data_IF_709516698241
#
_entry.id   IF_709516698241
#
_cell.length_a   1.000
_cell.length_b   1.000
_cell.length_c   1.000
_cell.angle_alpha   90.00
_cell.angle_beta   90.00
_cell.angle_gamma   90.00
#
_symmetry.space_group_name_H-M   'P 1'
#
loop_
_entity.id
_entity.type
_entity.pdbx_description
1 polymer ?
#
# COMPACT_ATOMS: atom_id res chain seq x y z
N UNK A 1 -15.51 -8.85 11.26
CA UNK A 1 -15.43 -7.30 11.32
C UNK A 1 -14.10 -7.78 10.24
N UNK A 2 -13.77 -6.98 9.31
CA UNK A 2 -12.70 -6.98 7.98
C UNK A 2 -11.47 -6.16 9.13
N UNK A 3 -10.16 -7.00 9.41
CA UNK A 3 -8.89 -6.58 9.65
C UNK A 3 -7.69 -6.67 8.77
N UNK A 4 -8.62 -6.65 7.52
CA UNK A 4 -7.05 -6.17 6.67
C UNK A 4 -6.49 -4.82 6.80
N UNK A 5 -5.72 -4.29 6.46
CA UNK A 5 -4.91 -3.08 6.47
C UNK A 5 -5.26 -2.48 5.01
N UNK A 6 -5.91 -1.49 5.04
CA UNK A 6 -6.08 -0.22 3.66
C UNK A 6 -5.24 0.72 3.78
N UNK A 7 -4.29 1.21 2.51
CA UNK A 7 -3.31 1.94 2.56
C UNK A 7 -4.36 3.33 2.10
N UNK A 8 -5.45 3.33 1.09
CA UNK A 8 -5.88 5.00 0.96
C UNK A 8 -6.37 5.27 2.30
N UNK A 9 -7.51 4.10 3.00
CA UNK A 9 -8.04 4.76 4.34
C UNK A 9 -7.15 5.31 5.41
N UNK A 10 -5.91 4.56 5.63
CA UNK A 10 -5.14 5.26 6.37
C UNK A 10 -4.31 6.47 6.49
N UNK A 11 -4.30 6.56 4.90
CA UNK A 11 -3.27 7.47 4.34
C UNK A 11 -4.42 9.37 4.73
N UNK A 12 -5.45 8.62 4.13
CA UNK A 12 -6.70 9.55 4.11
C UNK A 12 -7.18 9.91 5.90
N UNK A 13 -6.99 9.18 6.21
CA UNK A 13 -7.56 9.38 8.07
C UNK A 13 -6.42 10.07 9.20
N UNK A 14 -5.06 10.33 7.97
CA UNK A 14 -3.93 10.80 8.37
C UNK A 14 -4.14 12.32 7.83
N UNK A 15 -4.32 13.06 6.80
CA UNK A 15 -4.91 14.00 5.95
C UNK A 15 -5.73 14.55 6.26
N UNK A 16 -7.30 13.83 6.70
CA UNK A 16 -8.10 14.87 6.73
C UNK A 16 -7.96 15.31 8.74
N UNK A 17 -7.13 14.70 9.63
CA UNK A 17 -6.77 14.51 10.86
C UNK A 17 -7.73 13.81 11.69
N UNK A 18 -8.57 12.59 10.91
CA UNK A 18 -9.73 11.74 11.58
C UNK A 18 -8.73 11.23 12.67
N UNK A 19 -7.41 10.78 12.55
CA UNK A 19 -6.64 9.88 12.98
C UNK A 19 -5.96 10.79 14.05
N UNK A 20 -5.97 10.75 15.69
CA UNK A 20 -4.65 11.77 16.14
C UNK A 20 -3.58 11.59 15.99
N UNK A 21 -2.68 12.52 16.65
CA UNK A 21 -1.27 12.50 16.39
C UNK A 21 -0.66 10.97 16.46
N UNK A 22 -0.88 10.31 17.78
CA UNK A 22 -0.64 9.42 18.54
C UNK A 22 -1.21 8.04 17.27
N UNK A 23 -2.23 8.05 17.06
CA UNK A 23 -2.54 7.03 15.73
C UNK A 23 -1.75 6.90 14.45
N UNK A 24 -1.60 8.53 13.80
CA UNK A 24 -0.93 8.98 12.84
C UNK A 24 0.50 8.70 12.91
N UNK A 25 1.21 8.24 14.01
CA UNK A 25 2.68 8.34 14.06
C UNK A 25 2.72 6.31 14.29
N UNK A 26 1.98 5.88 14.55
CA UNK A 26 1.12 4.22 14.87
C UNK A 26 1.12 4.03 13.77
N UNK A 27 0.68 4.36 12.88
CA UNK A 27 0.41 3.93 11.32
C UNK A 27 1.70 4.04 10.68
N UNK A 28 2.74 5.12 10.63
CA UNK A 28 3.55 5.37 10.24
C UNK A 28 4.60 4.35 10.73
N UNK A 29 4.97 4.11 12.04
CA UNK A 29 5.55 3.31 12.91
C UNK A 29 5.31 2.09 12.04
N UNK A 30 4.29 1.29 12.25
CA UNK A 30 3.44 0.09 11.03
C UNK A 30 4.39 0.04 10.12
N UNK A 31 3.91 1.01 9.24
CA UNK A 31 4.35 1.47 7.49
C UNK A 31 6.13 0.80 7.68
N UNK A 32 6.65 1.33 8.54
CA UNK A 32 8.37 1.42 8.79
C UNK A 32 8.14 -0.40 9.41
N UNK A 33 7.84 -0.81 10.21
CA UNK A 33 8.49 -1.72 10.78
C UNK A 33 7.67 -3.13 10.19
N UNK A 34 6.57 -3.17 9.09
CA UNK A 34 6.01 -4.32 8.25
C UNK A 34 6.31 -3.88 6.92
N UNK A 35 7.67 -2.91 6.23
CA UNK A 35 7.93 -2.45 5.21
C UNK A 35 8.04 -3.33 3.89
N UNK A 36 7.99 -4.53 3.80
CA UNK A 36 8.34 -5.65 3.05
C UNK A 36 6.82 -5.98 2.98
N UNK A 37 6.22 -6.38 4.09
CA UNK A 37 4.70 -6.56 3.61
C UNK A 37 3.76 -5.45 2.94
N UNK A 38 4.05 -4.07 3.24
CA UNK A 38 3.42 -3.46 2.51
C UNK A 38 3.49 -2.15 1.67
N UNK A 39 5.07 -2.36 1.67
CA UNK A 39 5.56 -1.59 0.33
C UNK A 39 5.99 -2.55 -0.37
N UNK A 40 6.74 -3.48 -0.01
CA UNK A 40 7.88 -4.57 -0.93
C UNK A 40 8.56 -4.15 -1.99
N UNK A 41 8.97 -4.47 -2.68
CA UNK A 41 9.59 -3.60 -3.94
C UNK A 41 8.76 -2.81 -5.11
N UNK A 42 7.65 -2.33 -4.84
CA UNK A 42 6.95 -1.47 -5.33
C UNK A 42 5.85 -0.72 -4.52
N UNK A 43 5.98 0.66 -4.20
CA UNK A 43 4.87 0.94 -3.57
C UNK A 43 3.50 1.13 -3.60
N UNK A 44 2.21 1.17 -3.27
CA UNK A 44 2.19 0.99 -2.40
C UNK A 44 1.27 -0.28 -2.53
N UNK A 45 1.10 -1.42 -1.12
CA UNK A 45 -0.24 -2.33 -1.61
C UNK A 45 -1.37 -1.66 -1.23
N UNK A 46 -2.31 -2.07 -1.92
CA UNK A 46 -3.57 -1.16 -1.73
C UNK A 46 -4.46 -2.25 -0.15
N UNK A 47 -4.20 -2.88 -0.35
CA UNK A 47 -4.44 -3.42 0.52
C UNK A 47 -3.94 -4.93 1.23
N UNK A 48 -3.31 -5.10 2.53
CA UNK A 48 -2.71 -6.44 3.27
C UNK A 48 -3.41 -7.02 4.48
N UNK A 49 -3.65 -8.37 4.33
CA UNK A 49 -3.11 -9.65 3.44
C UNK A 49 -4.06 -9.78 2.14
N UNK A 50 -3.69 -10.14 1.27
CA UNK A 50 -4.53 -10.94 0.42
C UNK A 50 -5.23 -11.71 0.32
N UNK A 51 -6.77 -12.11 -0.20
CA UNK A 51 -7.58 -13.20 0.30
C UNK A 51 -7.28 -14.15 -0.71
N UNK A 52 -7.26 -15.35 -0.37
CA UNK A 52 -6.85 -16.72 -0.59
C UNK A 52 -8.43 -17.96 -0.57
N UNK A 53 -8.17 -19.06 -1.32
CA UNK A 53 -8.50 -20.38 -0.97
C UNK A 53 -10.21 -19.71 -0.77
N UNK A 54 -11.07 -20.08 0.58
CA UNK A 54 -12.53 -19.92 0.48
C UNK A 54 -12.69 -18.96 0.71
N UNK A 55 -11.86 -17.77 0.98
CA UNK A 55 -12.74 -16.80 1.17
C UNK A 55 -12.80 -15.61 -0.52
N UNK A 56 -11.50 -16.40 -1.16
CA UNK A 56 -11.54 -15.58 -2.10
C UNK A 56 -12.82 -15.63 -3.16
N UNK A 57 -13.03 -17.09 -2.95
CA UNK A 57 -14.30 -17.95 -3.56
C UNK A 57 -15.71 -17.29 -3.53
N UNK A 58 -15.39 -16.72 -2.22
CA UNK A 58 -17.11 -15.95 -1.84
C UNK A 58 -16.64 -14.67 -2.25
N UNK A 59 -15.96 -13.89 -2.71
CA UNK A 59 -15.93 -12.73 -3.78
C UNK A 59 -16.13 -12.80 -4.84
N UNK A 60 -16.68 -14.06 -5.27
CA UNK A 60 -17.68 -14.28 -6.55
C UNK A 60 -16.49 -14.92 -7.65
N UNK A 61 -14.86 -15.43 -7.19
CA UNK A 61 -14.08 -15.89 -7.99
C UNK A 61 -14.48 -15.37 -9.00
N UNK A 62 -13.60 -13.96 -8.80
CA UNK A 62 -13.53 -12.38 -9.96
C UNK A 62 -11.79 -13.10 -10.15
N UNK A 63 -12.03 -13.44 -11.57
CA UNK A 63 -10.40 -13.65 -11.84
C UNK A 63 -9.28 -12.32 -12.07
N UNK A 64 -10.10 -11.04 -12.09
CA UNK A 64 -9.13 -9.73 -11.90
C UNK A 64 -8.44 -9.53 -10.94
N UNK A 65 -9.30 -10.21 -9.34
CA UNK A 65 -8.28 -10.57 -8.03
C UNK A 65 -8.23 -11.39 -7.41
N UNK A 66 -7.51 -12.20 -8.16
CA UNK A 66 -6.65 -13.16 -7.78
C UNK A 66 -5.45 -12.59 -6.80
N UNK A 67 -4.60 -13.87 -5.78
CA UNK A 67 -4.07 -13.80 -5.27
C UNK A 67 -3.00 -12.60 -5.16
N UNK A 68 -2.69 -11.68 -4.52
CA UNK A 68 -1.52 -10.39 -4.44
C UNK A 68 -1.77 -9.75 -6.19
N UNK A 69 -3.14 -9.84 -6.55
CA UNK A 69 -3.23 -8.91 -7.85
C UNK A 69 -4.50 -7.82 -8.11
N UNK A 70 -4.47 -7.07 -8.84
CA UNK A 70 -5.28 -5.59 -8.65
C UNK A 70 -5.27 -5.00 -7.52
N UNK A 71 -6.86 -5.93 -6.97
CA UNK A 71 -7.56 -4.95 -5.76
C UNK A 71 -7.34 -5.83 -4.39
N UNK A 72 -6.78 -7.57 -4.73
CA UNK A 72 -6.69 -8.31 -3.92
C UNK A 72 -5.06 -8.26 -3.41
N UNK A 73 -4.34 -6.82 -2.95
CA UNK A 73 -3.29 -7.28 -2.51
C UNK A 73 -1.99 -6.67 -3.31
N UNK A 74 -2.76 -6.18 -4.75
CA UNK A 74 -1.44 -5.72 -5.08
C UNK A 74 -1.27 -4.74 -4.63
N UNK A 75 -0.13 -4.05 -5.60
CA UNK A 75 0.65 -2.71 -5.64
C UNK A 75 0.70 -1.84 -6.29
N UNK A 76 0.04 -0.40 -5.87
CA UNK A 76 -0.70 0.40 -6.91
C UNK A 76 0.12 2.02 -6.80
N UNK A 77 0.96 2.03 -7.60
CA UNK A 77 2.08 3.01 -7.74
C UNK A 77 0.89 4.61 -7.63
N UNK A 78 0.15 4.65 -7.79
CA UNK A 78 -0.77 5.78 -7.51
C UNK A 78 -0.66 6.38 -5.96
N UNK A 79 -0.76 5.47 -5.31
CA UNK A 79 -1.04 5.40 -3.88
C UNK A 79 0.56 6.40 -3.51
N UNK A 80 1.66 6.86 -4.45
CA UNK A 80 2.87 7.25 -3.43
C UNK A 80 2.55 8.46 -3.35
N UNK A 81 1.69 9.59 -4.34
CA UNK A 81 1.78 10.93 -3.25
C UNK A 81 0.65 10.84 -2.56
N UNK A 82 -0.32 9.66 -2.13
CA UNK A 82 -0.97 9.77 -0.80
C UNK A 82 -0.15 9.35 0.50
N UNK A 83 0.71 8.58 0.38
CA UNK A 83 1.74 7.96 1.41
C UNK A 83 2.86 9.05 1.36
N UNK A 84 2.81 9.65 0.68
CA UNK A 84 4.00 11.00 0.79
C UNK A 84 3.65 12.41 1.56
N UNK A 85 2.07 12.38 0.98
CA UNK A 85 1.38 13.74 1.86
C UNK A 85 0.99 12.87 2.98
N UNK A 86 0.76 12.15 3.58
CA UNK A 86 0.42 11.51 4.83
C UNK A 86 2.02 11.46 5.79
N UNK A 87 2.79 10.94 4.97
CA UNK A 87 4.59 11.32 5.76
C UNK A 87 5.21 12.48 5.99
N UNK A 88 4.46 13.70 4.99
CA UNK A 88 4.68 15.20 5.23
C UNK A 88 4.36 15.53 6.74
N UNK A 89 2.82 15.43 6.58
CA UNK A 89 2.28 15.57 7.54
C UNK A 89 2.33 15.47 8.83
N UNK A 90 3.15 13.99 9.05
CA UNK A 90 3.56 13.35 10.36
C UNK A 90 4.95 13.87 10.78
N UNK A 91 5.78 14.11 9.51
CA UNK A 91 6.96 14.92 10.02
C UNK A 91 8.01 14.00 9.72
N UNK A 92 7.30 12.61 8.51
CA UNK A 92 8.36 11.59 8.59
C UNK A 92 8.92 11.44 7.10
N UNK A 93 9.53 12.31 6.79
CA UNK A 93 9.91 12.55 5.25
C UNK A 93 10.78 11.48 4.48
N UNK A 94 11.25 11.02 5.42
CA UNK A 94 12.52 9.58 5.32
C UNK A 94 11.20 8.47 4.42
N UNK A 95 10.43 8.13 4.68
CA UNK A 95 9.61 7.21 4.64
C UNK A 95 9.01 7.51 2.96
N UNK A 96 8.56 8.41 2.66
CA UNK A 96 8.57 8.64 1.37
C UNK A 96 9.56 8.92 0.43
N UNK A 97 11.15 9.25 1.07
CA UNK A 97 11.83 9.47 -0.01
C UNK A 97 12.28 7.98 -0.67
N UNK A 98 12.54 7.29 0.74
CA UNK A 98 12.76 5.41 0.20
C UNK A 98 11.71 4.84 -0.89
N UNK A 99 10.12 5.34 -0.65
CA UNK A 99 9.46 4.94 -1.72
C UNK A 99 9.43 4.82 -3.01
N UNK A 100 9.99 6.40 -2.90
CA UNK A 100 10.23 7.57 -4.19
C UNK A 100 11.31 6.57 -5.08
N UNK A 101 12.63 6.72 -4.54
CA UNK A 101 13.60 5.74 -4.79
C UNK A 101 13.89 4.77 -4.64
N UNK A 102 12.91 3.51 -4.41
CA UNK A 102 12.69 2.67 -4.83
C UNK A 102 11.98 2.66 -6.26
N UNK A 103 10.37 3.42 -6.27
CA UNK A 103 9.80 3.51 -7.38
C UNK A 103 10.45 3.93 -8.58
N UNK A 104 11.68 4.34 -8.77
CA UNK A 104 12.51 5.51 -9.74
C UNK A 104 13.09 4.16 -10.45
N UNK A 105 13.55 3.57 -9.10
CA UNK A 105 14.16 2.19 -10.37
C UNK A 105 13.26 1.01 -10.94
N UNK A 106 12.42 1.33 -11.59
CA UNK A 106 11.47 0.42 -12.05
C UNK A 106 10.09 0.86 -13.08
N UNK A 107 9.65 1.94 -12.57
CA UNK A 107 8.74 2.24 -13.13
C UNK A 107 8.54 3.44 -14.59
N UNK A 108 9.80 3.77 -14.71
CA UNK A 108 9.81 4.30 -16.29
C UNK A 108 10.40 2.52 -17.25
N UNK A 109 11.39 2.15 -16.81
CA UNK A 109 11.46 0.98 -17.69
C UNK A 109 10.46 0.03 -18.11
N UNK A 110 9.69 0.02 -16.47
CA UNK A 110 8.50 -1.29 -17.08
C UNK A 110 6.93 0.23 -17.74
N UNK A 111 7.23 0.86 -18.08
CA UNK A 111 6.49 1.47 -18.90
C UNK A 111 5.34 2.12 -18.60
N UNK A 112 5.17 2.77 -17.06
CA UNK A 112 3.80 3.27 -16.24
C UNK A 112 2.90 2.33 -15.99
N UNK A 113 2.90 1.07 -15.96
CA UNK A 113 2.10 0.41 -15.58
C UNK A 113 1.34 0.55 -14.66
N UNK A 114 -0.34 0.17 -14.53
CA UNK A 114 -1.00 0.76 -13.85
C UNK A 114 -1.19 0.00 -12.42
N UNK A 115 -0.71 -1.02 -12.25
CA UNK A 115 -0.44 -1.69 -10.86
C UNK A 115 0.79 -2.65 -10.98
N UNK A 116 0.95 -3.36 -10.31
CA UNK A 116 2.09 -4.63 -9.79
C UNK A 116 1.36 -5.70 -9.24
N UNK A 117 1.70 -7.06 -9.81
CA UNK A 117 1.26 -8.18 -8.83
C UNK A 117 1.95 -8.98 -7.84
N UNK A 118 2.06 -9.61 -7.27
CA UNK A 118 2.59 -10.59 -6.30
C UNK A 118 2.95 -9.90 -4.88
N UNK A 119 3.18 -11.01 -4.02
CA UNK A 119 3.33 -10.42 -3.11
C UNK A 119 4.03 -8.94 -2.17
N UNK A 120 5.80 -8.78 -3.09
CA UNK A 120 6.68 -7.94 -3.39
C UNK A 120 6.28 -7.00 -4.30
N UNK A 121 5.43 -7.41 -5.53
CA UNK A 121 5.28 -6.39 -6.19
C UNK A 121 5.99 -5.96 -7.25
N UNK A 122 6.22 -7.43 -7.76
CA UNK A 122 7.16 -7.62 -8.90
C UNK A 122 6.36 -8.56 -9.97
#
# INVERSE_FOLDING_TARGET
MDFRWFALGNCFAILSSLATPEQSMAIMDLIEARWEELVGEMPLKISYPAIDGHEWRQTGCDPKNTRWSYHNGGSWPVLLWLLTAACIKTGRPQIARRAIELAETRLLKDGWPEYYDGKLGI
#
